data_IF_547008776410
#
_entry.id   IF_547008776410
#
_cell.length_a   1.000
_cell.length_b   1.000
_cell.length_c   1.000
_cell.angle_alpha   90.00
_cell.angle_beta   90.00
_cell.angle_gamma   90.00
#
_symmetry.space_group_name_H-M   'P 1'
#
loop_
_entity.id
_entity.type
_entity.pdbx_description
1 polymer ?
#
# COMPACT_ATOMS: atom_id res chain seq x y z
N UNK A 1 -27.52 -4.14 -2.51
CA UNK A 1 -27.00 -4.40 -2.71
C UNK A 1 -26.15 -3.96 -2.95
N UNK A 2 -26.62 -3.87 -3.15
CA UNK A 2 -26.02 -4.05 -3.04
C UNK A 2 -25.14 -3.79 -3.46
N UNK A 3 -25.40 -3.94 -3.36
CA UNK A 3 -24.44 -4.16 -3.47
C UNK A 3 -23.49 -4.06 -4.02
N UNK A 4 -23.79 -3.48 -3.81
CA UNK A 4 -22.79 -4.06 -3.69
C UNK A 4 -22.06 -4.01 -4.05
N UNK A 5 -22.33 -4.33 -3.57
CA UNK A 5 -21.39 -4.66 -3.54
C UNK A 5 -20.67 -4.85 -3.77
N UNK A 6 -20.89 -4.73 -3.96
CA UNK A 6 -20.05 -5.12 -4.35
C UNK A 6 -19.50 -5.65 -4.94
N UNK A 7 -19.68 -5.14 -4.52
CA UNK A 7 -18.84 -5.22 -5.06
C UNK A 7 -17.99 -5.69 -4.87
N UNK A 8 -18.63 -5.39 -4.94
CA UNK A 8 -17.82 -6.24 -5.24
C UNK A 8 -17.10 -6.61 -4.93
N UNK A 9 -17.66 -6.54 -4.88
CA UNK A 9 -17.25 -7.15 -4.97
C UNK A 9 -16.20 -7.81 -4.64
N UNK A 10 -17.26 -8.12 -4.53
CA UNK A 10 -16.38 -8.89 -4.61
C UNK A 10 -15.04 -8.69 -5.60
N UNK A 11 -14.24 -7.77 -5.54
CA UNK A 11 -12.94 -7.71 -5.64
C UNK A 11 -12.15 -7.85 -4.74
N UNK A 12 -11.68 -8.82 -4.72
CA UNK A 12 -10.13 -9.14 -3.41
C UNK A 12 -9.31 -7.72 -3.71
N UNK A 13 -9.32 -6.91 -2.62
CA UNK A 13 -8.59 -6.06 -3.07
C UNK A 13 -7.07 -6.53 -3.04
N UNK A 14 -6.14 -5.76 -3.99
CA UNK A 14 -5.33 -5.95 -4.46
C UNK A 14 -3.80 -5.31 -3.96
N UNK A 15 -4.30 -4.21 -3.56
CA UNK A 15 -2.99 -2.92 -3.29
C UNK A 15 -3.88 -2.56 -1.60
N UNK A 16 -2.87 -2.04 -1.02
CA UNK A 16 -2.80 -1.42 -0.20
C UNK A 16 -2.73 0.09 -0.51
N UNK A 17 -3.76 0.69 0.69
CA UNK A 17 -3.79 2.41 0.77
C UNK A 17 -2.99 3.11 1.40
N UNK A 18 -2.16 4.59 1.54
CA UNK A 18 -1.48 5.03 2.47
C UNK A 18 -2.18 4.43 3.51
N UNK A 19 -3.48 4.75 3.99
CA UNK A 19 -4.49 4.64 5.31
C UNK A 19 -3.50 3.22 5.71
N UNK A 20 -3.62 2.38 5.07
CA UNK A 20 -3.78 0.86 5.24
C UNK A 20 -1.78 0.65 6.28
N UNK A 21 -1.16 1.55 4.80
CA UNK A 21 0.15 1.15 5.61
C UNK A 21 0.20 1.83 7.13
N UNK A 22 -0.41 3.25 7.25
CA UNK A 22 -0.23 3.71 8.14
C UNK A 22 -0.63 2.59 9.82
N UNK A 23 -1.98 1.80 9.15
CA UNK A 23 -2.13 1.00 10.45
C UNK A 23 -1.21 -0.07 10.64
N UNK A 24 -0.63 -0.68 9.41
CA UNK A 24 -0.15 -1.83 9.34
C UNK A 24 1.32 -0.96 10.28
N UNK A 25 2.16 -0.50 9.89
CA UNK A 25 3.26 0.08 10.01
C UNK A 25 3.02 0.79 11.56
N UNK A 26 1.81 1.27 12.04
CA UNK A 26 1.92 1.83 13.22
C UNK A 26 2.52 2.85 13.01
N UNK A 27 2.66 4.02 11.92
CA UNK A 27 2.92 5.23 11.92
C UNK A 27 2.14 6.24 11.67
N UNK A 28 2.31 7.74 11.64
CA UNK A 28 1.56 8.39 11.44
C UNK A 28 1.29 8.93 9.96
N UNK A 29 0.32 10.05 9.68
CA UNK A 29 -0.06 10.42 8.12
C UNK A 29 1.57 10.76 7.51
N UNK A 30 1.77 11.87 7.87
CA UNK A 30 2.93 12.43 7.57
C UNK A 30 4.22 11.42 6.71
N UNK A 31 4.35 10.65 8.41
CA UNK A 31 5.59 9.55 8.04
C UNK A 31 5.41 8.47 7.18
N UNK A 32 3.93 8.60 6.61
CA UNK A 32 3.57 7.11 5.75
C UNK A 32 3.59 7.85 4.71
N UNK A 33 3.53 9.04 4.25
CA UNK A 33 3.39 9.81 2.96
C UNK A 33 5.19 9.21 2.59
N UNK A 34 5.99 10.08 3.60
CA UNK A 34 7.49 10.51 3.46
C UNK A 34 8.20 9.02 3.24
N UNK A 35 7.43 8.20 4.08
CA UNK A 35 8.20 6.34 3.82
C UNK A 35 7.66 5.97 2.26
N UNK A 36 6.58 6.22 1.72
CA UNK A 36 6.38 5.96 0.57
C UNK A 36 6.83 6.40 -0.84
N UNK A 37 6.76 7.61 -0.14
CA UNK A 37 7.73 8.26 -1.68
C UNK A 37 9.11 8.14 -1.90
N UNK A 38 9.66 7.71 -0.44
CA UNK A 38 11.24 7.36 -0.61
C UNK A 38 11.25 6.40 -1.33
N UNK A 39 10.50 5.49 -1.01
CA UNK A 39 10.31 4.02 -1.40
C UNK A 39 10.32 4.07 -3.26
N UNK A 40 9.18 4.82 -3.48
CA UNK A 40 8.81 5.58 -5.31
C UNK A 40 10.13 5.74 -5.63
N UNK A 41 10.76 6.82 -5.17
CA UNK A 41 12.32 7.17 -5.86
C UNK A 41 12.96 5.95 -5.92
N UNK A 42 13.20 5.26 -4.99
CA UNK A 42 14.32 4.69 -5.16
C UNK A 42 14.56 3.72 -6.44
N UNK A 43 15.71 3.48 -6.91
CA UNK A 43 15.86 2.85 -8.05
C UNK A 43 16.07 1.16 -7.78
N UNK A 44 16.19 1.02 -6.40
CA UNK A 44 16.04 -0.63 -6.69
C UNK A 44 15.49 -0.54 -4.87
N UNK A 45 14.00 -0.38 -5.14
CA UNK A 45 13.13 -0.40 -3.59
C UNK A 45 12.82 -1.99 -3.12
N UNK A 46 12.68 -1.65 -1.68
CA UNK A 46 12.44 -3.50 -1.39
C UNK A 46 10.83 -3.65 -1.73
N UNK A 47 10.35 -2.75 -1.68
CA UNK A 47 8.70 -3.09 -2.14
C UNK A 47 8.45 -2.41 -3.43
N UNK A 48 7.20 -2.75 -4.04
CA UNK A 48 6.76 -1.95 -5.27
C UNK A 48 5.74 -0.78 -4.98
N UNK A 49 5.93 0.35 -5.39
CA UNK A 49 4.66 1.60 -4.97
C UNK A 49 4.29 1.95 -6.01
N UNK A 50 3.37 2.02 -6.23
CA UNK A 50 2.33 2.61 -7.65
C UNK A 50 1.78 4.24 -7.10
N UNK A 51 2.29 4.65 -7.76
CA UNK A 51 1.85 6.75 -7.47
C UNK A 51 0.45 7.11 -8.72
N UNK A 52 -0.31 7.22 -8.71
CA UNK A 52 -1.20 7.60 -9.54
C UNK A 52 -1.84 9.04 -9.14
N UNK A 53 -1.14 10.05 -9.80
CA UNK A 53 -1.42 11.22 -9.21
C UNK A 53 -0.60 11.57 -8.48
N UNK A 54 -1.93 11.55 -7.35
CA UNK A 54 -0.80 12.31 -5.58
C UNK A 54 -1.54 11.16 -5.13
N UNK A 55 -2.02 9.77 -5.15
CA UNK A 55 -2.56 9.23 -4.50
C UNK A 55 -1.42 7.98 -4.64
N UNK A 56 -0.86 7.39 -3.55
CA UNK A 56 -0.03 5.74 -3.23
C UNK A 56 -0.82 4.62 -3.04
N UNK A 57 -0.45 3.93 -4.19
CA UNK A 57 -1.12 2.34 -3.91
C UNK A 57 0.15 1.62 -3.95
N UNK A 58 -0.02 0.46 -3.32
CA UNK A 58 1.37 -0.47 -2.74
C UNK A 58 0.67 -1.92 -2.88
N UNK A 59 1.16 -2.49 -3.75
CA UNK A 59 0.57 -4.39 -4.50
C UNK A 59 1.23 -4.87 -3.08
N UNK A 60 -0.13 -5.79 -2.41
CA UNK A 60 -0.52 -6.35 -0.89
C UNK A 60 0.69 -7.43 -1.13
N UNK A 61 1.28 -8.28 -2.19
CA UNK A 61 2.08 -9.35 -2.38
C UNK A 61 3.41 -8.74 -1.83
N UNK A 62 4.03 -7.53 -2.66
CA UNK A 62 5.15 -7.27 -2.43
C UNK A 62 5.43 -6.72 -1.13
N UNK A 63 5.04 -6.03 -0.48
CA UNK A 63 4.57 -5.51 0.28
C UNK A 63 4.79 -6.41 1.74
N UNK A 64 3.59 -7.65 1.48
CA UNK A 64 3.82 -8.50 2.76
C UNK A 64 5.07 -9.15 2.45
N UNK A 65 5.72 -9.60 1.34
CA UNK A 65 6.69 -10.51 1.34
C UNK A 65 8.06 -9.70 1.72
N UNK A 66 8.16 -8.13 1.79
CA UNK A 66 9.26 -7.09 2.23
C UNK A 66 8.86 -7.61 3.94
N UNK A 67 7.94 -7.64 4.09
CA UNK A 67 7.44 -6.95 6.10
C UNK A 67 7.60 -8.67 6.69
N UNK A 68 7.31 -9.61 5.90
CA UNK A 68 7.55 -11.23 6.33
C UNK A 68 9.24 -11.26 6.60
N UNK A 69 9.10 -10.96 5.29
CA UNK A 69 11.35 -10.56 5.23
C UNK A 69 11.61 -10.05 6.24
N UNK A 70 11.19 -9.31 6.54
CA UNK A 70 11.95 -8.41 8.19
C UNK A 70 11.93 -8.65 8.99
N UNK A 71 11.07 -9.99 9.31
CA UNK A 71 10.91 -10.28 10.61
C UNK A 71 12.52 -11.23 10.90
#
# INVERSE_FOLDING_TARGET
>A
MNVNISRDTTVDQQVYLAADIQKILGIGKSKSYTFLEEIYEQKDPPFKVIKIGKLFRVPKRSFDEWLNGCA
#
